data_IF_985102612363
#
_entry.id   IF_985102612363
#
_cell.length_a   1.000
_cell.length_b   1.000
_cell.length_c   1.000
_cell.angle_alpha   90.00
_cell.angle_beta   90.00
_cell.angle_gamma   90.00
#
_symmetry.space_group_name_H-M   'P 1'
#
loop_
_entity.id
_entity.type
_entity.pdbx_description
1 polymer ?
#
# COMPACT_ATOMS: atom_id res chain seq x y z
N UNK A 1 3.79 16.86 2.69
CA UNK A 1 5.48 16.34 2.23
C UNK A 1 6.59 16.98 1.57
N UNK A 2 6.30 17.87 1.24
CA UNK A 2 7.06 19.20 0.37
C UNK A 2 7.76 19.84 1.42
N UNK A 3 7.16 20.81 2.25
CA UNK A 3 7.41 21.70 3.64
C UNK A 3 8.12 20.64 4.43
N UNK A 4 8.14 19.72 4.64
CA UNK A 4 8.98 18.80 5.95
C UNK A 4 9.79 18.67 5.24
N UNK A 5 10.11 18.19 3.93
CA UNK A 5 11.55 17.65 3.17
C UNK A 5 12.65 19.14 3.62
N UNK A 6 11.45 20.04 2.69
CA UNK A 6 12.50 20.92 2.99
C UNK A 6 13.07 21.62 3.96
N UNK A 7 12.33 21.44 5.12
CA UNK A 7 12.68 22.03 6.27
C UNK A 7 13.40 21.35 7.26
N UNK A 8 13.40 19.27 7.15
CA UNK A 8 13.86 18.54 7.58
C UNK A 8 15.01 17.49 7.25
N UNK A 9 14.55 17.04 6.03
CA UNK A 9 15.16 16.27 5.35
C UNK A 9 16.45 16.64 4.16
N UNK A 10 15.83 17.79 3.54
CA UNK A 10 16.78 17.67 2.71
C UNK A 10 18.45 17.73 2.79
N UNK A 11 19.08 18.10 3.53
CA UNK A 11 20.06 17.98 3.92
C UNK A 11 20.92 16.77 3.84
N UNK A 12 19.89 15.39 4.47
CA UNK A 12 20.37 13.94 5.22
C UNK A 12 20.23 13.63 3.70
N UNK A 13 19.32 13.94 2.99
CA UNK A 13 18.39 13.11 1.67
C UNK A 13 20.31 13.96 0.62
N UNK A 14 20.70 14.85 0.13
CA UNK A 14 21.71 15.45 -0.50
C UNK A 14 22.74 14.35 0.23
N UNK A 15 23.24 14.81 1.37
CA UNK A 15 23.95 13.55 2.06
C UNK A 15 24.50 12.03 1.51
N UNK A 16 23.50 11.90 1.62
CA UNK A 16 23.05 10.19 1.35
C UNK A 16 22.65 10.30 -0.32
N UNK A 17 22.77 10.48 -1.05
CA UNK A 17 22.44 10.58 -2.86
C UNK A 17 20.90 10.11 -2.91
N UNK A 18 20.26 10.49 -2.07
CA UNK A 18 18.17 10.36 -2.49
C UNK A 18 18.04 11.13 -3.28
N UNK A 19 17.16 11.26 -3.86
CA UNK A 19 16.44 11.96 -4.63
C UNK A 19 15.08 12.02 -4.15
N UNK A 20 14.76 13.45 -3.72
CA UNK A 20 12.94 13.31 -3.63
C UNK A 20 12.05 13.96 -5.05
N UNK A 21 11.17 13.48 -4.90
CA UNK A 21 10.03 14.19 -5.99
C UNK A 21 9.05 14.67 -5.92
N UNK A 22 8.29 15.20 -5.79
CA UNK A 22 7.30 15.92 -5.21
C UNK A 22 5.66 16.25 -6.67
N UNK A 23 5.20 15.03 -6.56
CA UNK A 23 4.21 14.50 -7.98
C UNK A 23 2.72 14.38 -7.38
N UNK A 24 1.94 14.79 -8.44
CA UNK A 24 0.64 14.65 -7.97
C UNK A 24 0.14 13.24 -8.67
N UNK A 25 -0.91 12.70 -7.72
CA UNK A 25 -1.20 11.30 -7.97
C UNK A 25 -1.28 10.78 -9.04
N UNK A 26 -2.00 11.69 -9.70
CA UNK A 26 -2.38 10.87 -11.43
C UNK A 26 -1.17 11.20 -11.87
N UNK A 27 -0.02 11.74 -11.80
CA UNK A 27 1.21 11.59 -12.63
C UNK A 27 2.10 10.77 -11.74
N UNK A 28 2.36 10.42 -10.72
CA UNK A 28 2.63 9.59 -9.94
C UNK A 28 2.25 7.97 -10.51
N UNK A 29 1.05 7.64 -10.53
CA UNK A 29 0.40 6.68 -11.04
C UNK A 29 1.30 6.30 -12.75
N UNK A 30 1.34 7.10 -13.49
CA UNK A 30 1.59 7.35 -14.46
C UNK A 30 3.39 6.83 -14.71
N UNK A 31 3.64 7.55 -13.63
CA UNK A 31 5.20 7.26 -13.46
C UNK A 31 5.69 5.91 -13.07
N UNK A 32 4.72 5.40 -11.73
CA UNK A 32 4.88 3.97 -11.12
C UNK A 32 4.62 2.66 -12.39
N UNK A 33 3.89 2.64 -13.31
CA UNK A 33 3.81 1.98 -14.27
C UNK A 33 4.51 1.87 -15.49
N UNK A 34 5.90 2.94 -15.58
CA UNK A 34 6.87 3.01 -16.54
C UNK A 34 7.85 3.10 -15.82
N UNK A 35 8.26 3.47 -14.71
CA UNK A 35 9.95 3.40 -13.68
C UNK A 35 9.69 1.81 -13.83
N UNK A 36 11.28 1.26 -13.72
CA UNK A 36 11.78 0.34 -13.64
C UNK A 36 12.27 0.00 -11.94
N UNK A 37 11.41 0.95 -11.01
CA UNK A 37 11.62 0.69 -9.68
C UNK A 37 12.65 0.77 -8.58
N UNK A 38 13.50 0.59 -7.92
CA UNK A 38 14.09 1.41 -7.06
C UNK A 38 14.17 2.77 -6.73
N UNK A 39 12.57 3.09 -6.25
CA UNK A 39 12.06 3.81 -5.55
C UNK A 39 11.06 3.64 -4.27
N UNK A 40 10.44 4.43 -2.96
CA UNK A 40 9.83 4.59 -2.29
C UNK A 40 8.49 5.47 -2.49
N UNK A 41 7.49 5.37 -2.31
CA UNK A 41 6.34 6.17 -2.78
C UNK A 41 5.97 6.16 -1.56
N UNK A 42 5.86 7.33 -0.98
CA UNK A 42 5.18 7.73 0.16
C UNK A 42 3.36 7.97 -0.46
N UNK A 43 3.04 8.11 0.11
CA UNK A 43 1.10 8.18 -0.03
C UNK A 43 0.80 8.51 1.36
N UNK A 44 -0.39 9.95 0.84
CA UNK A 44 -1.67 9.96 2.09
C UNK A 44 -2.22 8.65 1.91
N UNK A 45 -3.00 8.65 3.13
CA UNK A 45 -3.71 7.53 3.43
C UNK A 45 -5.03 7.01 2.20
N UNK A 46 -5.48 7.90 1.66
CA UNK A 46 -6.65 7.75 0.56
C UNK A 46 -5.97 7.38 -0.46
N UNK A 47 -4.69 8.18 -0.92
CA UNK A 47 -3.88 7.72 -2.35
C UNK A 47 -3.29 6.40 -2.17
N UNK A 48 -2.86 5.92 -1.35
CA UNK A 48 -2.42 4.54 -0.80
C UNK A 48 -3.71 3.59 -1.01
N UNK A 49 -4.93 3.97 0.05
CA UNK A 49 -5.85 2.94 -0.17
C UNK A 49 -6.55 2.74 -1.72
N UNK A 50 -6.67 3.66 -2.56
CA UNK A 50 -7.10 3.33 -3.50
C UNK A 50 -5.83 3.08 -4.90
N UNK A 51 -4.51 3.46 -4.49
CA UNK A 51 -3.61 2.99 -4.99
C UNK A 51 -2.86 1.13 -5.26
N UNK A 52 -3.32 1.05 -4.15
CA UNK A 52 -2.71 -0.46 -3.26
C UNK A 52 -4.03 -1.51 -3.74
N UNK A 53 -5.02 -1.33 -3.96
CA UNK A 53 -6.26 -1.90 -4.28
C UNK A 53 -6.13 -1.75 -5.71
N UNK A 54 -6.05 -0.77 -6.89
CA UNK A 54 -5.70 -0.92 -7.99
C UNK A 54 -4.82 -1.57 -8.46
N UNK A 55 -3.66 -1.63 -7.80
CA UNK A 55 -2.42 -2.57 -7.66
C UNK A 55 -2.81 -4.04 -7.68
N UNK A 56 -3.11 -4.88 -6.91
CA UNK A 56 -3.84 -5.88 -6.53
C UNK A 56 -4.95 -6.67 -7.10
N UNK A 57 -5.80 -4.83 -7.97
CA UNK A 57 -6.83 -6.22 -9.20
C UNK A 57 -6.00 -6.35 -10.19
N UNK A 58 -4.91 -5.41 -10.73
CA UNK A 58 -3.98 -5.20 -12.05
C UNK A 58 -3.07 -6.95 -11.45
N UNK A 59 -2.69 -7.63 -10.34
CA UNK A 59 -2.31 -8.63 -10.53
C UNK A 59 -3.13 -9.55 -10.10
N UNK A 60 -4.55 -9.58 -9.87
CA UNK A 60 -5.42 -9.81 -10.12
C UNK A 60 -6.16 -10.78 -9.26
N UNK A 61 -5.83 -10.66 -7.97
CA UNK A 61 -6.58 -10.81 -6.72
C UNK A 61 -6.28 -9.87 -5.55
N UNK A 62 -7.53 -9.76 -4.74
CA UNK A 62 -7.39 -9.28 -3.45
C UNK A 62 -7.35 -9.50 -2.42
N UNK A 63 -7.74 -10.81 -2.46
CA UNK A 63 -7.08 -11.79 -1.05
C UNK A 63 -6.22 -12.28 -1.03
N UNK A 64 -4.95 -11.60 -2.22
CA UNK A 64 -3.66 -12.14 -1.90
C UNK A 64 -2.76 -10.93 -1.45
N UNK A 65 -3.31 -9.81 -0.97
CA UNK A 65 -2.89 -8.83 -0.40
C UNK A 65 -2.83 -8.28 1.09
N UNK A 66 -2.04 -8.37 1.85
CA UNK A 66 -2.03 -7.94 3.12
C UNK A 66 -1.45 -6.75 3.15
N UNK A 67 -1.65 -6.22 4.48
CA UNK A 67 -1.85 -4.83 4.77
C UNK A 67 -0.63 -4.76 6.08
N UNK A 68 0.02 -4.24 6.27
CA UNK A 68 0.65 -4.44 7.76
C UNK A 68 1.01 -2.68 8.22
N UNK A 69 0.68 -2.84 9.36
CA UNK A 69 0.84 -1.64 10.14
C UNK A 69 2.34 -1.44 10.97
N UNK A 70 2.67 -0.83 10.88
CA UNK A 70 4.06 -0.60 12.15
C UNK A 70 4.33 0.16 13.25
N UNK A 71 4.15 -0.26 14.23
CA UNK A 71 4.22 0.97 15.22
C UNK A 71 5.41 1.97 15.13
N UNK A 72 5.50 3.62 15.69
CA UNK A 72 6.76 4.05 15.43
C UNK A 72 8.01 3.43 16.47
N UNK A 73 8.03 2.11 17.34
CA UNK A 73 8.98 1.73 17.61
C UNK A 73 9.50 0.49 17.28
N UNK A 74 9.22 -0.21 15.98
CA UNK A 74 9.02 -1.01 15.31
C UNK A 74 8.99 -2.55 16.39
N UNK A 75 7.88 -2.11 17.63
CA UNK A 75 7.87 -3.60 18.07
C UNK A 75 6.62 -4.50 17.80
N UNK A 76 5.69 -3.82 17.78
CA UNK A 76 4.72 -3.76 17.48
C UNK A 76 3.87 -3.78 15.79
N UNK A 77 3.48 -4.64 15.78
CA UNK A 77 2.94 -4.93 13.96
C UNK A 77 1.37 -5.66 14.36
N UNK A 78 0.74 -4.96 13.46
CA UNK A 78 -0.77 -5.02 12.56
C UNK A 78 -0.88 -5.75 11.42
N UNK A 79 -1.18 -6.68 11.37
CA UNK A 79 -1.43 -7.08 9.87
C UNK A 79 -3.33 -7.25 9.33
N UNK A 80 -3.48 -7.01 8.59
CA UNK A 80 -4.89 -6.76 8.35
C UNK A 80 -4.91 -6.98 6.76
N UNK A 81 -6.39 -7.90 6.02
CA UNK A 81 -7.31 -7.73 5.06
C UNK A 81 -7.07 -6.91 4.20
N UNK A 82 -6.94 -6.79 2.75
CA UNK A 82 -7.05 -5.31 2.20
C UNK A 82 -8.51 -5.64 1.83
N UNK A 83 -9.54 -6.08 2.22
CA UNK A 83 -11.34 -6.46 1.83
C UNK A 83 -12.08 -6.70 3.50
N UNK A 84 -13.21 -6.01 3.34
CA UNK A 84 -14.24 -6.10 3.68
C UNK A 84 -14.47 -7.65 4.50
N UNK A 85 -15.77 -7.71 5.13
CA UNK A 85 -16.18 -9.03 5.30
C UNK A 85 -16.60 -10.00 4.81
N UNK A 86 -16.51 -9.78 3.49
CA UNK A 86 -16.90 -10.96 2.40
C UNK A 86 -18.41 -11.55 2.57
N UNK A 87 -19.40 -11.27 2.64
CA UNK A 87 -20.62 -11.31 2.85
C UNK A 87 -20.83 -12.58 2.30
N UNK A 88 -20.66 -12.83 1.42
CA UNK A 88 -21.36 -13.95 0.43
C UNK A 88 -20.34 -15.34 0.61
N UNK A 89 -18.80 -15.39 0.91
CA UNK A 89 -18.43 -16.09 1.51
C UNK A 89 -19.07 -17.04 3.03
N UNK A 90 -19.30 -16.29 3.58
CA UNK A 90 -20.13 -16.21 5.05
C UNK A 90 -21.21 -17.19 4.48
N UNK A 91 -21.97 -16.56 3.70
CA UNK A 91 -23.23 -17.16 3.55
C UNK A 91 -23.18 -18.47 2.47
N UNK A 92 -21.75 -18.91 1.83
CA UNK A 92 -22.30 -20.22 1.31
C UNK A 92 -21.42 -21.20 2.92
N UNK A 93 -20.63 -20.79 3.61
CA UNK A 93 -20.28 -21.69 4.76
C UNK A 93 -21.47 -22.05 5.31
N UNK A 94 -22.53 -20.84 5.66
CA UNK A 94 -23.67 -21.39 6.32
C UNK A 94 -24.46 -22.25 5.51
N UNK A 95 -24.35 -22.48 4.32
CA UNK A 95 -24.64 -23.13 3.48
C UNK A 95 -24.57 -24.91 3.22
N UNK A 96 -23.39 -24.62 4.16
CA UNK A 96 -22.74 -25.77 4.35
C UNK A 96 -22.06 -26.13 2.53
N UNK A 97 -21.44 -25.15 1.95
CA UNK A 97 -20.82 -25.47 1.12
C UNK A 97 -19.29 -25.49 1.30
N UNK A 98 -18.44 -26.16 0.65
CA UNK A 98 -16.64 -25.63 1.21
C UNK A 98 -16.55 -24.23 0.71
N UNK A 99 -15.47 -23.85 1.16
CA UNK A 99 -15.28 -22.22 1.26
C UNK A 99 -13.91 -22.30 1.11
N UNK A 100 -13.05 -21.79 0.49
CA UNK A 100 -11.44 -21.53 0.60
C UNK A 100 -11.50 -20.26 1.55
N UNK A 101 -10.26 -20.56 2.48
CA UNK A 101 -9.48 -19.45 3.49
C UNK A 101 -8.20 -19.02 2.82
N UNK A 102 -7.80 -17.83 2.58
CA UNK A 102 -6.86 -17.27 2.57
C UNK A 102 -5.95 -17.21 3.87
N UNK A 103 -4.95 -17.88 4.33
CA UNK A 103 -4.33 -18.04 5.12
C UNK A 103 -3.56 -16.49 5.72
N UNK A 104 -2.89 -15.56 5.25
CA UNK A 104 -2.24 -14.89 4.74
C UNK A 104 -2.77 -13.40 5.31
#
# INVERSE_FOLDING_TARGET
>A
FAYIFEKEFKSKFEKNKITYTHKLIDDMVACAMKWSGKYIWACKNYDGDVQSDTVAQGYGSLGLMTSALLAPDGRTMESEAAHGTVTRHYRLHQQGKETSTNPI
#
